data_IF_200268279179
#
_entry.id   IF_200268279179
#
_cell.length_a   1.000
_cell.length_b   1.000
_cell.length_c   1.000
_cell.angle_alpha   90.00
_cell.angle_beta   90.00
_cell.angle_gamma   90.00
#
_symmetry.space_group_name_H-M   'P 1'
#
loop_
_entity.id
_entity.type
_entity.pdbx_description
1 polymer ?
#
# COMPACT_ATOMS: atom_id res chain seq x y z
N UNK A 1 -2.57 28.81 12.30
CA UNK A 1 -2.12 27.58 11.49
C UNK A 1 -3.38 26.55 10.81
N UNK A 2 -3.85 26.78 9.38
CA UNK A 2 -4.72 26.21 8.74
C UNK A 2 -4.05 24.69 8.28
N UNK A 3 -4.40 23.50 8.84
CA UNK A 3 -3.83 22.64 8.08
C UNK A 3 -5.16 22.07 6.95
N UNK A 4 -4.27 22.99 5.79
CA UNK A 4 -5.31 22.12 4.80
C UNK A 4 -5.12 20.68 4.51
N UNK A 5 -5.98 19.74 3.88
CA UNK A 5 -6.16 18.61 3.79
C UNK A 5 -5.47 18.30 2.89
N UNK A 6 -4.64 17.10 3.25
CA UNK A 6 -3.45 16.35 2.73
C UNK A 6 -3.82 15.21 1.80
N UNK A 7 -4.52 15.47 0.56
CA UNK A 7 -5.95 14.63 -0.14
C UNK A 7 -4.99 14.29 -1.42
N UNK A 8 -3.65 15.10 -1.65
CA UNK A 8 -2.94 14.46 -2.99
C UNK A 8 -1.84 14.21 -2.97
N UNK A 9 -1.31 13.94 -1.68
CA UNK A 9 0.69 13.53 -2.04
C UNK A 9 0.56 11.82 -2.16
N UNK A 10 0.38 10.89 -1.63
CA UNK A 10 0.38 10.05 -1.43
C UNK A 10 0.17 8.98 -2.68
N UNK A 11 -0.38 8.96 -3.63
CA UNK A 11 -0.95 8.41 -4.81
C UNK A 11 0.64 8.29 -5.88
N UNK A 12 1.80 8.72 -5.31
CA UNK A 12 3.18 9.30 -5.97
C UNK A 12 4.28 8.45 -5.08
N UNK A 13 4.11 7.55 -4.12
CA UNK A 13 5.12 6.67 -3.05
C UNK A 13 5.92 5.72 -4.58
N UNK A 14 4.66 5.23 -5.64
CA UNK A 14 5.34 3.99 -6.20
C UNK A 14 6.69 4.56 -7.13
N UNK A 15 6.62 5.99 -7.53
CA UNK A 15 7.90 6.23 -7.99
C UNK A 15 9.30 6.10 -7.33
N UNK A 16 8.76 6.02 -5.89
CA UNK A 16 10.32 5.97 -5.36
C UNK A 16 11.19 4.74 -5.84
N UNK A 17 12.38 5.09 -5.67
CA UNK A 17 13.32 3.88 -5.29
C UNK A 17 13.32 3.00 -4.06
N UNK A 18 13.03 1.81 -4.21
CA UNK A 18 12.85 0.63 -3.76
C UNK A 18 14.18 0.63 -2.42
N UNK A 19 15.03 0.94 -2.92
CA UNK A 19 16.21 0.19 -2.03
C UNK A 19 17.28 -0.77 -2.74
N UNK A 20 16.53 -1.33 -3.72
CA UNK A 20 16.93 -2.77 -4.38
C UNK A 20 17.37 -2.28 -5.86
N UNK A 21 18.35 -2.49 -6.58
CA UNK A 21 19.21 -2.06 -7.46
C UNK A 21 18.01 -1.20 -7.84
N UNK A 22 17.54 -0.39 -9.22
CA UNK A 22 16.83 0.45 -9.77
C UNK A 22 15.53 0.20 -9.69
N UNK A 23 14.99 -0.98 -9.20
CA UNK A 23 14.02 -0.88 -8.72
C UNK A 23 12.46 0.45 -8.12
N UNK A 24 11.79 0.69 -8.90
CA UNK A 24 11.18 1.71 -7.66
C UNK A 24 9.95 0.66 -7.05
N UNK A 25 9.14 1.18 -5.85
CA UNK A 25 8.30 0.58 -4.50
C UNK A 25 7.25 -0.09 -5.68
N UNK A 26 6.67 0.73 -7.04
CA UNK A 26 5.53 0.52 -7.58
C UNK A 26 5.82 -1.11 -8.10
N UNK A 27 7.21 -1.30 -8.79
CA UNK A 27 8.14 -2.44 -9.12
C UNK A 27 7.71 -3.62 -8.53
N UNK A 28 8.28 -3.66 -6.91
CA UNK A 28 8.02 -4.39 -6.19
C UNK A 28 7.10 -4.70 -5.09
N UNK A 29 6.35 -3.69 -4.71
CA UNK A 29 4.53 -3.79 -4.68
C UNK A 29 3.47 -3.54 -5.56
N UNK A 30 3.30 -4.04 -6.38
CA UNK A 30 2.24 -4.28 -7.49
C UNK A 30 2.34 -5.91 -7.90
N UNK A 31 1.16 -6.28 -8.07
CA UNK A 31 1.28 -7.87 -8.88
C UNK A 31 1.59 -7.96 -9.97
N UNK A 32 1.82 -6.87 -10.49
CA UNK A 32 2.23 -6.76 -11.85
C UNK A 32 4.34 -6.77 -12.16
N UNK A 33 4.58 -5.92 -11.33
CA UNK A 33 5.78 -5.38 -11.17
C UNK A 33 6.87 -6.51 -10.89
N UNK A 34 5.91 -7.06 -9.29
CA UNK A 34 6.54 -7.94 -8.76
C UNK A 34 6.38 -9.46 -9.43
N UNK A 35 5.82 -9.41 -9.96
CA UNK A 35 5.78 -10.76 -11.31
C UNK A 35 7.27 -10.48 -12.40
N UNK A 36 6.97 -9.24 -13.14
CA UNK A 36 8.27 -8.97 -13.80
C UNK A 36 9.53 -9.15 -13.01
N UNK A 37 9.29 -8.44 -12.17
CA UNK A 37 10.62 -8.49 -11.37
C UNK A 37 11.35 -10.30 -10.73
N UNK A 38 10.41 -10.82 -10.79
CA UNK A 38 10.61 -12.04 -10.06
C UNK A 38 10.79 -13.50 -11.44
N UNK A 39 10.18 -12.81 -12.71
CA UNK A 39 10.59 -13.65 -14.03
C UNK A 39 12.14 -12.61 -14.28
N UNK A 40 12.27 -11.88 -13.93
CA UNK A 40 13.74 -11.23 -14.32
C UNK A 40 14.81 -11.95 -13.45
N UNK A 41 13.91 -12.48 -12.06
CA UNK A 41 15.68 -13.34 -11.23
C UNK A 41 15.22 -14.82 -12.08
N UNK A 42 14.57 -15.30 -12.82
CA UNK A 42 14.63 -16.32 -13.50
C UNK A 42 13.32 -17.33 -12.92
N UNK A 43 12.57 -16.89 -12.29
CA UNK A 43 11.40 -17.10 -11.63
C UNK A 43 10.18 -17.91 -12.99
N UNK A 44 9.96 -19.08 -13.46
CA UNK A 44 8.84 -19.09 -14.35
C UNK A 44 7.80 -18.97 -13.88
N UNK A 45 7.44 -17.97 -13.35
CA UNK A 45 5.87 -17.69 -12.79
C UNK A 45 5.10 -16.69 -14.19
N UNK A 46 3.66 -17.54 -14.56
CA UNK A 46 2.74 -17.11 -15.10
C UNK A 46 1.55 -16.37 -14.27
N UNK A 47 1.51 -16.03 -13.04
CA UNK A 47 0.82 -15.41 -12.40
C UNK A 47 1.56 -15.36 -10.86
N UNK A 48 1.50 -13.62 -10.27
CA UNK A 48 2.09 -13.62 -9.45
C UNK A 48 1.87 -14.50 -7.73
N UNK A 49 0.52 -15.15 -7.76
CA UNK A 49 -0.30 -16.22 -7.11
C UNK A 49 0.40 -17.03 -6.44
N UNK A 50 0.89 -17.46 -7.96
CA UNK A 50 1.97 -18.67 -7.75
C UNK A 50 3.33 -18.44 -7.03
N UNK A 51 3.71 -17.37 -6.60
CA UNK A 51 5.05 -17.22 -5.71
C UNK A 51 4.68 -17.77 -4.77
N UNK A 52 3.25 -18.11 -3.75
CA UNK A 52 3.23 -18.44 -2.34
C UNK A 52 1.92 -19.97 -2.60
N UNK A 53 2.33 -19.94 -3.76
CA UNK A 53 1.24 -21.63 -3.84
C UNK A 53 1.89 -22.28 -4.53
N UNK A 54 2.79 -22.45 -4.63
CA UNK A 54 3.74 -23.23 -4.98
C UNK A 54 5.32 -23.57 -4.52
N UNK A 55 6.08 -24.14 -4.10
CA UNK A 55 7.42 -24.44 -3.36
C UNK A 55 8.48 -24.12 -4.96
N UNK A 56 8.83 -23.23 -4.71
CA UNK A 56 9.82 -22.10 -5.63
C UNK A 56 11.62 -23.00 -4.86
N UNK A 57 11.70 -22.68 -6.13
CA UNK A 57 13.60 -22.99 -5.61
C UNK A 57 14.25 -21.67 -5.18
N UNK A 58 15.70 -21.87 -5.20
CA UNK A 58 16.28 -20.46 -4.86
C UNK A 58 15.76 -19.20 -5.10
N UNK A 59 15.45 -18.69 -6.40
CA UNK A 59 15.59 -17.09 -6.67
C UNK A 59 14.45 -16.82 -6.29
N UNK A 60 13.65 -17.41 -5.05
CA UNK A 60 12.31 -17.17 -4.67
C UNK A 60 13.10 -16.12 -3.56
N UNK A 61 13.89 -16.90 -2.67
CA UNK A 61 14.83 -16.02 -1.20
C UNK A 61 14.97 -14.26 -1.66
N UNK A 62 15.35 -14.17 -3.17
CA UNK A 62 16.19 -12.93 -3.48
C UNK A 62 14.51 -11.95 -4.11
N UNK A 63 13.45 -12.78 -4.50
CA UNK A 63 12.29 -12.08 -4.74
C UNK A 63 11.87 -11.42 -3.29
N UNK A 64 11.55 -12.17 -2.22
CA UNK A 64 11.30 -12.21 -1.02
C UNK A 64 12.19 -11.03 -0.40
N UNK A 65 13.39 -10.98 -0.30
CA UNK A 65 13.92 -10.26 -0.21
C UNK A 65 14.23 -8.75 -0.66
N UNK A 66 14.00 -8.61 -1.78
CA UNK A 66 13.42 -7.55 -2.42
C UNK A 66 12.16 -6.62 -2.17
N UNK A 67 10.85 -7.66 -1.93
CA UNK A 67 9.91 -7.48 -1.74
C UNK A 67 9.97 -6.82 0.00
N UNK A 68 10.65 -7.43 0.84
CA UNK A 68 10.79 -6.83 2.23
C UNK A 68 11.35 -5.63 2.34
N UNK A 69 12.75 -5.66 1.72
CA UNK A 69 12.90 -4.34 1.42
C UNK A 69 12.18 -2.95 1.05
N UNK A 70 11.52 -3.40 0.02
CA UNK A 70 10.38 -2.30 -0.62
C UNK A 70 9.14 -1.91 0.32
N UNK A 71 9.11 -2.94 1.42
CA UNK A 71 7.58 -2.59 2.18
C UNK A 71 8.41 -1.97 3.46
N UNK A 72 9.71 -1.87 4.06
CA UNK A 72 10.62 -1.45 4.66
C UNK A 72 10.83 -0.05 4.73
N UNK A 73 11.18 0.34 3.14
CA UNK A 73 11.41 1.45 2.22
C UNK A 73 10.20 2.39 2.23
N UNK A 74 8.70 1.73 2.12
CA UNK A 74 7.78 2.47 2.42
C UNK A 74 7.37 2.90 3.20
N UNK A 75 7.36 2.01 4.32
CA UNK A 75 6.61 2.29 5.57
C UNK A 75 7.70 3.50 6.11
N UNK A 76 8.73 3.67 6.38
CA UNK A 76 9.70 4.15 6.55
C UNK A 76 9.44 5.78 5.82
N UNK A 77 9.09 5.57 4.75
CA UNK A 77 9.17 6.72 3.98
C UNK A 77 7.74 7.78 4.64
N UNK A 78 6.22 6.79 4.76
CA UNK A 78 5.26 6.99 4.88
C UNK A 78 5.25 7.31 6.73
N UNK A 79 5.82 6.51 7.49
CA UNK A 79 6.33 7.14 8.74
C UNK A 79 7.01 8.39 8.69
N UNK A 80 8.01 9.03 8.18
CA UNK A 80 8.59 10.48 8.35
C UNK A 80 7.87 11.35 7.75
N UNK A 81 7.32 11.15 6.65
CA UNK A 81 6.04 12.34 5.86
C UNK A 81 5.13 12.21 6.80
N UNK A 82 4.49 11.35 7.40
CA UNK A 82 3.06 11.52 7.64
C UNK A 82 2.84 11.04 9.51
N UNK A 83 3.67 10.04 10.17
CA UNK A 83 3.89 9.61 11.14
C UNK A 83 2.41 9.40 11.72
N UNK A 84 1.97 8.13 10.84
CA UNK A 84 0.77 7.48 10.96
C UNK A 84 0.78 6.52 12.21
N UNK A 85 -0.55 6.22 13.02
CA UNK A 85 -0.62 5.00 13.78
C UNK A 85 -0.48 3.76 13.10
N UNK A 86 -1.23 3.65 12.20
CA UNK A 86 -0.80 2.13 11.44
C UNK A 86 -0.79 2.24 9.81
N UNK A 87 -0.17 1.18 9.30
CA UNK A 87 -0.13 1.09 8.09
C UNK A 87 -0.67 0.05 7.39
N UNK A 88 -1.61 0.55 6.32
CA UNK A 88 -2.75 -0.98 5.79
C UNK A 88 -1.97 -1.65 4.68
N UNK A 89 -1.84 -2.84 4.51
CA UNK A 89 -1.58 -3.70 3.01
C UNK A 89 -2.68 -3.81 2.71
N UNK A 90 -3.18 -4.05 2.00
CA UNK A 90 -4.61 -4.57 1.18
C UNK A 90 -4.15 -4.66 -0.51
N UNK A 91 -4.60 -6.13 -0.74
CA UNK A 91 -4.73 -6.29 -1.80
C UNK A 91 -3.77 -7.89 -2.32
N UNK A 92 -3.75 -8.54 -3.62
CA UNK A 92 -3.32 -9.52 -4.34
C UNK A 92 -2.03 -10.17 -3.24
N UNK A 93 -1.37 -9.27 -3.17
CA UNK A 93 0.48 -9.36 -2.01
C UNK A 93 0.22 -9.64 -0.74
N UNK A 94 -1.48 -9.52 -0.19
CA UNK A 94 -1.62 -9.72 1.25
C UNK A 94 -0.70 -11.21 1.83
N UNK A 95 -0.79 -12.50 0.95
CA UNK A 95 -0.26 -13.42 1.60
C UNK A 95 1.28 -13.29 1.73
N UNK A 96 1.68 -12.29 1.02
CA UNK A 96 3.49 -12.36 1.18
C UNK A 96 3.77 -11.37 2.04
N UNK A 97 2.77 -10.32 2.27
CA UNK A 97 2.69 -9.42 3.34
C UNK A 97 2.89 -9.69 4.13
N UNK A 98 2.39 -11.04 4.83
CA UNK A 98 2.07 -11.58 6.19
C UNK A 98 3.39 -12.38 6.08
N UNK A 99 3.57 -13.12 5.09
CA UNK A 99 5.26 -13.88 5.41
C UNK A 99 6.12 -13.25 5.91
N UNK A 100 6.39 -11.83 5.18
CA UNK A 100 7.93 -11.27 5.55
C UNK A 100 7.54 -10.28 6.36
N UNK A 101 6.20 -9.78 6.83
CA UNK A 101 6.02 -8.78 7.96
C UNK A 101 6.79 -8.94 9.76
N UNK A 102 7.41 -10.27 10.23
CA UNK A 102 8.06 -10.29 11.21
C UNK A 102 9.52 -9.58 10.88
N UNK A 103 10.20 -9.88 9.92
CA UNK A 103 11.35 -9.71 9.25
C UNK A 103 11.10 -7.89 9.03
N UNK A 104 10.13 -7.73 8.49
CA UNK A 104 10.01 -5.93 8.42
C UNK A 104 9.70 -5.11 9.16
N UNK A 105 9.01 -5.64 10.29
CA UNK A 105 8.61 -4.80 11.64
C UNK A 105 9.88 -4.97 12.75
N UNK A 106 10.90 -6.37 12.57
CA UNK A 106 11.98 -6.08 13.23
C UNK A 106 13.25 -5.18 12.34
N UNK A 107 13.25 -4.76 11.33
CA UNK A 107 14.39 -3.91 10.17
C UNK A 107 13.68 -2.73 10.59
N UNK A 108 12.16 -2.08 10.65
CA UNK A 108 11.44 -1.08 10.93
C UNK A 108 11.59 -0.58 12.20
N UNK A 109 11.79 -1.52 13.39
CA UNK A 109 12.39 -1.08 14.85
C UNK A 109 13.93 -0.71 15.17
N UNK A 110 14.31 -1.28 14.38
CA UNK A 110 15.75 -0.79 13.90
C UNK A 110 16.40 0.67 13.59
N UNK A 111 15.76 1.12 12.48
CA UNK A 111 15.89 2.15 12.25
C UNK A 111 14.73 3.04 12.25
N UNK A 112 13.42 3.27 13.02
CA UNK A 112 12.54 4.18 13.36
C UNK A 112 12.73 4.32 14.52
N UNK A 113 12.59 5.09 15.38
CA UNK A 113 12.38 5.87 17.00
C UNK A 113 10.97 4.96 17.38
N UNK A 114 10.38 5.06 16.43
CA UNK A 114 8.63 4.39 16.74
C UNK A 114 8.36 4.12 15.29
N UNK A 115 7.98 2.73 15.34
CA UNK A 115 7.14 2.12 14.08
C UNK A 115 5.48 2.00 14.03
N UNK A 116 5.18 2.53 13.00
CA UNK A 116 3.91 2.37 12.87
C UNK A 116 3.17 0.92 12.43
N UNK A 117 1.99 0.58 13.64
CA UNK A 117 1.73 -0.73 12.96
C UNK A 117 1.15 -1.32 11.60
N UNK A 118 1.60 -2.35 11.45
CA UNK A 118 1.65 -2.69 10.09
C UNK A 118 0.74 -3.39 10.29
N UNK A 119 -0.35 -3.81 9.61
CA UNK A 119 -1.82 -4.53 9.50
C UNK A 119 -2.04 -4.99 7.84
N UNK A 120 -2.04 -5.66 8.00
CA UNK A 120 -2.34 -6.89 6.78
C UNK A 120 -3.93 -7.04 6.95
N UNK A 121 -4.73 -6.90 5.98
CA UNK A 121 -6.18 -7.19 5.86
C UNK A 121 -7.18 -7.81 4.61
N UNK A 122 -7.19 -9.01 5.47
CA UNK A 122 -7.45 -10.31 4.58
C UNK A 122 -8.38 -9.52 3.34
N UNK A 123 -8.70 -10.03 2.25
CA UNK A 123 -10.04 -9.48 1.27
C UNK A 123 -11.01 -10.31 1.40
N UNK A 124 -12.23 -9.76 2.15
CA UNK A 124 -13.37 -10.46 1.69
C UNK A 124 -13.91 -9.51 0.18
N UNK A 125 -13.52 -9.72 -1.05
CA UNK A 125 -13.48 -9.68 -2.19
C UNK A 125 -13.40 -7.75 -3.28
N UNK A 126 -12.30 -7.48 -2.64
CA UNK A 126 -11.43 -6.77 -3.40
C UNK A 126 -12.57 -5.39 -3.45
N UNK A 127 -13.64 -5.12 -2.94
CA UNK A 127 -14.15 -4.13 -2.67
C UNK A 127 -13.94 -2.80 -1.74
N UNK A 128 -12.81 -2.61 -1.58
CA UNK A 128 -12.27 -1.49 -0.50
C UNK A 128 -12.36 0.09 -1.13
N UNK A 129 -11.88 -0.67 -2.61
CA UNK A 129 -11.88 0.75 -3.48
C UNK A 129 -13.23 1.46 -3.69
N UNK A 130 -14.39 -0.05 -4.13
CA UNK A 130 -15.77 0.54 -4.28
C UNK A 130 -16.61 0.79 -3.14
N UNK A 131 -16.12 0.42 -1.98
CA UNK A 131 -16.75 1.14 -0.94
C UNK A 131 -16.37 2.75 -0.57
N UNK A 132 -15.11 2.58 -0.70
CA UNK A 132 -14.34 3.85 -0.23
C UNK A 132 -15.40 5.29 -1.54
N UNK A 133 -15.45 4.57 -2.47
CA UNK A 133 -15.85 5.50 -3.62
C UNK A 133 -17.50 5.34 -3.43
N UNK A 134 -18.10 4.54 -2.92
CA UNK A 134 -19.55 4.54 -2.54
C UNK A 134 -19.85 5.62 -0.78
N UNK A 135 -18.92 5.42 -0.58
CA UNK A 135 -18.52 6.48 0.79
C UNK A 135 -18.38 8.22 0.80
N UNK A 136 -17.31 8.12 0.01
CA UNK A 136 -16.92 9.82 -0.91
C UNK A 136 -18.23 10.01 -1.28
N UNK A 137 -18.87 9.37 -2.43
CA UNK A 137 -20.22 9.89 -3.32
C UNK A 137 -21.23 10.32 -2.12
N UNK A 138 -21.38 9.34 -0.94
CA UNK A 138 -22.45 9.49 0.02
C UNK A 138 -22.11 10.57 1.03
N UNK A 139 -21.02 10.73 1.42
CA UNK A 139 -20.94 12.20 1.93
C UNK A 139 -20.82 13.29 1.36
N UNK A 140 -20.02 13.32 0.24
CA UNK A 140 -20.84 14.31 -1.15
C UNK A 140 -21.87 14.87 -0.88
N UNK A 141 -23.17 13.79 -1.51
CA UNK A 141 -24.41 14.28 -1.73
C UNK A 141 -25.17 14.72 -0.35
N UNK A 142 -24.45 14.69 0.96
CA UNK A 142 -25.35 15.01 2.14
C UNK A 142 -24.64 16.54 2.49
N UNK A 143 -23.58 16.47 2.13
CA UNK A 143 -22.80 17.86 2.01
C UNK A 143 -23.59 18.51 1.14
N UNK A 144 -23.76 18.55 -0.01
CA UNK A 144 -24.90 19.13 -1.17
C UNK A 144 -25.63 19.56 -0.85
N UNK A 145 -26.59 18.38 -0.09
CA UNK A 145 -27.99 18.54 0.19
C UNK A 145 -28.24 19.60 1.69
N UNK A 146 -26.92 19.18 2.33
CA UNK A 146 -26.90 20.23 3.61
C UNK A 146 -26.50 21.91 3.13
N UNK A 147 -25.76 22.16 2.41
CA UNK A 147 -25.94 23.26 1.34
C UNK A 147 -27.01 23.84 1.09
N UNK A 148 -27.95 23.13 0.16
CA UNK A 148 -28.96 23.45 -0.29
C UNK A 148 -30.52 23.90 0.65
N UNK A 149 -30.14 22.94 1.96
CA UNK A 149 -31.19 22.98 3.34
C UNK A 149 -30.56 24.41 3.81
N UNK A 150 -29.44 25.23 3.90
CA UNK A 150 -28.96 26.07 4.70
C UNK A 150 -28.80 27.27 3.67
N UNK A 151 -29.14 27.15 2.43
CA UNK A 151 -29.31 28.82 1.76
C UNK A 151 -30.91 28.91 1.82
N UNK A 152 -31.06 29.95 2.31
CA UNK A 152 -32.14 30.77 2.46
C UNK A 152 -33.18 30.74 0.99
N UNK A 153 -34.43 30.13 0.82
CA UNK A 153 -35.37 31.10 0.11
C UNK A 153 -35.54 31.99 -0.01
N UNK A 154 -34.24 33.32 -0.16
CA UNK A 154 -34.75 35.00 0.02
C UNK A 154 -34.39 35.37 -1.29
N UNK A 155 -35.37 35.11 -2.45
CA UNK A 155 -36.10 36.11 -3.30
C UNK A 155 -37.39 35.84 -3.91
N UNK A 156 -38.26 35.79 -3.59
CA UNK A 156 -39.30 35.96 -4.51
C UNK A 156 -40.20 37.14 -3.48
#
# INVERSE_FOLDING_TARGET
MRLQRAHAGLRRLGVLFSGVGNETLDGLLSGQGLLRFAQSQGLALERIDALWSEPQAAPRAEVVEAFTTAIVTAVSAVAVTLDPESVYFVGRLSPLVEEVLPEARRRLSLSLPSAPEIRVVPQELGLSVARGTAYAGLAQAQAQLRESILQPEDAN
#
